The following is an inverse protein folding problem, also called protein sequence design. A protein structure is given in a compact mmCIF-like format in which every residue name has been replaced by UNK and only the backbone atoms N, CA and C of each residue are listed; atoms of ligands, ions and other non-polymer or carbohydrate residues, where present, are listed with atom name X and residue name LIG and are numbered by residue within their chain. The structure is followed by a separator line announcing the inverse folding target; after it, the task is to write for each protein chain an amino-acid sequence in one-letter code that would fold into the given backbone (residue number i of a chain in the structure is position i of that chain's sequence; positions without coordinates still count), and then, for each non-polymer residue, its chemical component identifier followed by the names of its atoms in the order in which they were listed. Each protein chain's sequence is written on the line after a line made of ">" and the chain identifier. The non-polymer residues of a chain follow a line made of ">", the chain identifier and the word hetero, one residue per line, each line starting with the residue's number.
data_IF_344677595489
#
_entry.id   IF_344677595489
#
_cell.length_a   1.000
_cell.length_b   1.000
_cell.length_c   1.000
_cell.angle_alpha   90.00
_cell.angle_beta   90.00
_cell.angle_gamma   90.00
#
_symmetry.space_group_name_H-M   'P 1'
#
loop_
_entity.id
_entity.type
_entity.pdbx_description
1 polymer ?
#
# COMPACT_ATOMS: atom_id res chain seq x y z
N UNK A 1 -6.01 -21.77 -19.68
CA UNK A 1 -5.18 -21.53 -18.84
C UNK A 1 -5.32 -21.41 -17.24
N UNK A 2 -5.23 -22.14 -16.33
CA UNK A 2 -5.46 -22.18 -14.83
C UNK A 2 -4.11 -21.59 -14.23
N UNK A 3 -3.99 -19.91 -14.23
CA UNK A 3 -3.38 -19.42 -13.21
C UNK A 3 -3.04 -19.84 -11.80
N UNK A 4 -2.18 -20.66 -11.22
CA UNK A 4 -1.98 -20.94 -9.94
C UNK A 4 -1.84 -19.54 -8.86
N UNK A 5 -2.78 -19.96 -8.28
CA UNK A 5 -3.31 -18.85 -6.96
C UNK A 5 -1.92 -18.78 -6.14
N UNK A 6 -1.35 -17.34 -6.04
CA UNK A 6 0.08 -17.63 -4.98
C UNK A 6 -1.12 -17.26 -3.52
N UNK A 7 -0.96 -18.25 -2.78
CA UNK A 7 -1.72 -18.11 -2.18
C UNK A 7 -1.10 -17.40 -1.02
N UNK A 8 -0.94 -16.62 -0.88
CA UNK A 8 -0.87 -15.67 0.25
C UNK A 8 -1.78 -15.63 1.51
N UNK A 9 -1.10 -16.59 2.24
CA UNK A 9 -2.01 -17.29 3.38
C UNK A 9 -1.47 -16.21 4.75
N UNK A 10 -1.80 -15.17 4.68
CA UNK A 10 -1.42 -14.39 5.79
C UNK A 10 -2.41 -13.93 7.38
N UNK A 11 -2.87 -14.49 8.20
CA UNK A 11 -2.91 -14.10 9.50
C UNK A 11 -2.47 -13.29 10.26
N UNK A 12 -1.24 -12.12 9.94
CA UNK A 12 -0.66 -11.53 10.30
C UNK A 12 -0.15 -10.12 9.71
N UNK A 13 -0.72 -8.99 9.50
CA UNK A 13 -0.36 -7.89 8.60
C UNK A 13 1.18 -7.73 8.54
N UNK A 14 1.37 -8.01 7.17
CA UNK A 14 3.14 -7.53 7.02
C UNK A 14 3.74 -6.82 7.70
N UNK A 15 2.69 -5.41 7.24
CA UNK A 15 3.26 -3.81 7.42
C UNK A 15 3.18 -3.56 9.02
N UNK A 16 2.28 -4.41 9.81
CA UNK A 16 2.33 -4.14 11.64
C UNK A 16 3.97 -4.50 12.04
N UNK A 17 4.22 -5.52 11.66
CA UNK A 17 5.77 -6.03 12.05
C UNK A 17 6.58 -5.34 11.20
N UNK A 18 6.71 -5.14 9.83
CA UNK A 18 7.77 -4.70 9.34
C UNK A 18 8.12 -3.23 9.81
N UNK A 19 7.00 -2.21 10.29
CA UNK A 19 7.10 -1.02 11.01
C UNK A 19 7.75 -0.95 12.45
N UNK A 20 7.62 -2.48 13.02
CA UNK A 20 8.18 -2.46 14.45
C UNK A 20 9.39 -2.69 14.00
N UNK A 21 10.07 -3.92 12.94
CA UNK A 21 11.42 -3.77 12.37
C UNK A 21 12.12 -2.41 12.77
N UNK A 22 11.41 -1.45 11.48
CA UNK A 22 11.90 -0.67 10.58
C UNK A 22 12.26 0.35 12.13
N UNK A 23 11.25 0.52 13.06
CA UNK A 23 11.61 1.69 14.00
C UNK A 23 12.81 0.99 15.09
N UNK A 24 12.87 -0.38 15.23
CA UNK A 24 13.76 -0.91 16.30
C UNK A 24 15.45 -1.15 15.88
N UNK A 25 15.26 -1.00 14.12
CA UNK A 25 16.71 -1.15 13.19
C UNK A 25 17.46 0.14 13.93
N UNK A 26 16.56 1.67 13.48
CA UNK A 26 17.22 2.86 13.81
C UNK A 26 17.16 3.16 15.03
N UNK A 27 16.43 2.97 16.22
CA UNK A 27 16.75 2.83 17.66
C UNK A 27 15.35 3.82 17.77
N UNK A 28 14.55 4.16 17.05
CA UNK A 28 13.64 5.48 17.04
C UNK A 28 12.19 4.86 18.71
N UNK A 29 12.00 5.68 18.90
CA UNK A 29 10.77 5.59 19.54
C UNK A 29 9.65 5.99 18.66
N UNK A 30 8.86 5.35 19.18
CA UNK A 30 7.14 5.94 18.29
C UNK A 30 6.94 7.27 18.75
N UNK A 31 7.76 8.12 19.37
CA UNK A 31 7.33 9.29 19.53
C UNK A 31 8.25 10.51 18.29
N UNK A 32 9.74 9.78 17.96
CA UNK A 32 10.43 10.72 17.21
C UNK A 32 10.10 9.33 16.00
N UNK A 33 9.70 7.93 15.81
CA UNK A 33 8.95 7.80 14.37
C UNK A 33 7.72 8.45 13.43
N UNK A 34 6.71 8.72 14.54
CA UNK A 34 5.70 9.47 14.08
C UNK A 34 5.83 11.06 13.71
N UNK A 35 6.94 11.46 14.08
CA UNK A 35 7.22 12.81 13.68
C UNK A 35 8.31 12.69 12.42
N UNK A 36 8.88 11.52 11.58
CA UNK A 36 9.08 11.07 10.68
C UNK A 36 8.30 11.18 9.64
N UNK A 37 7.14 10.34 9.50
CA UNK A 37 5.86 10.14 8.68
C UNK A 37 4.37 10.80 8.89
N UNK A 38 4.71 12.16 10.04
CA UNK A 38 3.80 12.98 9.76
C UNK A 38 2.85 12.97 10.37
N UNK A 39 2.62 11.61 11.01
CA UNK A 39 1.11 11.09 12.24
C UNK A 39 1.31 11.29 13.56
N UNK A 40 0.63 10.49 13.83
CA UNK A 40 0.13 10.11 15.33
C UNK A 40 0.55 8.85 16.09
N UNK A 41 1.00 8.72 17.76
CA UNK A 41 1.35 7.61 18.46
C UNK A 41 0.16 6.79 18.51
N UNK A 42 -1.07 7.31 18.22
CA UNK A 42 -2.49 6.13 18.35
C UNK A 42 -2.52 5.67 17.07
N UNK A 43 -2.48 6.26 15.86
CA UNK A 43 -2.49 5.77 15.13
C UNK A 43 -1.49 4.84 14.54
N UNK A 44 0.13 4.82 14.92
CA UNK A 44 1.07 3.97 14.91
C UNK A 44 1.05 2.54 15.73
N UNK A 45 0.30 3.00 16.89
CA UNK A 45 0.01 1.55 17.69
C UNK A 45 -1.06 0.67 17.18
N UNK A 46 -1.89 1.65 17.14
CA UNK A 46 -2.98 0.62 16.20
C UNK A 46 -2.53 -0.14 14.79
N UNK A 47 -1.39 0.34 14.18
CA UNK A 47 -0.86 -0.47 12.62
C UNK A 47 0.43 -1.37 13.57
N UNK A 48 1.14 -0.77 14.51
CA UNK A 48 2.06 -2.22 14.76
C UNK A 48 1.58 -3.20 15.92
N UNK A 49 -0.14 -3.07 16.09
CA UNK A 49 -1.14 -4.37 16.46
C UNK A 49 -1.80 -4.61 15.62
N UNK A 50 -2.02 -4.14 14.34
CA UNK A 50 -2.26 -5.24 13.32
C UNK A 50 -4.00 -4.65 13.46
N UNK A 51 -4.39 -4.00 14.43
CA UNK A 51 -6.12 -3.20 14.56
C UNK A 51 -6.15 -2.44 13.68
N UNK A 52 -5.14 -1.57 12.88
CA UNK A 52 -5.76 -1.00 11.42
C UNK A 52 -4.32 -0.75 10.75
N UNK A 53 -4.83 0.16 9.75
CA UNK A 53 -3.76 -0.05 8.68
C UNK A 53 -3.51 1.45 8.15
N UNK A 54 -2.14 1.94 7.55
CA UNK A 54 -2.08 2.88 7.35
C UNK A 54 -3.15 3.87 5.96
N UNK A 55 -3.47 4.69 5.62
CA UNK A 55 -3.81 5.22 4.33
C UNK A 55 -2.51 5.20 3.58
N UNK A 56 -2.44 5.46 2.31
CA UNK A 56 -2.01 5.64 1.07
C UNK A 56 -0.51 6.75 1.11
N UNK A 57 -1.05 7.75 1.99
CA UNK A 57 -0.02 9.04 2.25
C UNK A 57 1.42 8.43 3.01
N UNK A 58 0.66 7.71 4.14
CA UNK A 58 1.80 7.20 5.07
C UNK A 58 2.50 6.32 4.53
N UNK A 59 1.86 5.32 3.75
CA UNK A 59 2.51 4.11 3.01
C UNK A 59 3.58 4.60 2.15
N UNK A 60 3.16 5.55 1.39
CA UNK A 60 4.39 6.69 0.66
C UNK A 60 5.35 6.96 1.26
N UNK A 61 4.89 7.81 2.16
CA UNK A 61 5.89 8.38 2.94
C UNK A 61 7.20 7.41 3.58
N UNK A 62 6.49 6.17 4.04
CA UNK A 62 7.43 5.15 4.38
C UNK A 62 8.18 4.37 3.22
N UNK A 63 7.93 4.46 2.40
CA UNK A 63 8.68 3.73 1.16
C UNK A 63 9.55 4.76 0.71
N UNK A 64 9.52 6.27 0.54
CA UNK A 64 10.09 7.53 0.92
C UNK A 64 11.46 7.37 1.72
N UNK A 65 10.77 7.28 3.26
CA UNK A 65 11.97 7.42 4.13
C UNK A 65 12.72 6.08 4.07
N UNK A 66 12.29 4.63 3.95
CA UNK A 66 13.19 3.47 3.93
C UNK A 66 13.79 2.90 2.90
N UNK A 67 13.64 4.02 1.77
CA UNK A 67 13.72 3.00 -0.10
C UNK A 67 13.07 1.69 0.12
N UNK A 68 11.97 1.28 0.40
CA UNK A 68 11.81 0.27 0.09
C UNK A 68 10.31 -0.01 -0.82
N UNK A 69 10.37 -0.58 -1.74
CA UNK A 69 9.21 -1.23 -2.37
C UNK A 69 7.57 -1.08 -1.34
N UNK A 70 6.76 -0.77 -2.19
CA UNK A 70 5.15 -0.55 -1.42
C UNK A 70 5.04 -2.56 -1.02
N UNK A 71 5.77 -3.29 -2.39
CA UNK A 71 5.64 -4.61 -2.19
C UNK A 71 6.29 -5.28 -0.64
N UNK A 72 7.75 -4.63 -0.37
CA UNK A 72 8.42 -5.35 0.91
C UNK A 72 7.91 -4.66 1.66
N UNK A 73 6.98 -3.81 1.95
CA UNK A 73 6.16 -2.89 3.13
C UNK A 73 5.19 -3.67 3.74
N UNK A 74 4.44 -4.17 1.78
CA UNK A 74 3.06 -4.99 2.92
C UNK A 74 3.30 -6.41 2.59
N UNK A 75 4.45 -7.02 2.14
CA UNK A 75 4.63 -8.39 2.29
C UNK A 75 4.54 -9.29 1.05
N UNK A 76 4.00 -8.44 -0.01
CA UNK A 76 4.23 -9.10 -1.47
C UNK A 76 5.49 -9.46 -2.03
N UNK A 77 6.72 -9.00 -1.53
CA UNK A 77 8.40 -9.17 -1.19
C UNK A 77 8.80 -9.16 -0.02
N UNK A 78 9.63 -10.26 -0.42
CA UNK A 78 11.07 -10.55 1.12
C UNK A 78 11.12 -9.01 1.61
N UNK A 79 11.05 -8.97 3.03
CA UNK A 79 11.36 -7.82 3.64
C UNK A 79 12.68 -8.21 4.60
N UNK A 80 13.42 -7.50 4.14
CA UNK A 80 15.00 -7.10 4.79
C UNK A 80 15.21 -6.25 5.35
N UNK A 81 15.49 -5.44 6.14
CA UNK A 81 15.71 -4.68 7.61
C UNK A 81 17.13 -4.33 7.52
N UNK A 82 18.07 -4.81 7.04
CA UNK A 82 19.53 -4.63 6.70
C UNK A 82 19.69 -3.68 5.41
N UNK A 83 18.67 -3.83 4.70
CA UNK A 83 19.17 -3.13 3.33
C UNK A 83 18.40 -1.68 3.29
N UNK A 84 17.62 -1.37 4.29
CA UNK A 84 17.10 0.01 4.60
C UNK A 84 17.82 1.25 4.98
N UNK A 85 17.51 1.86 3.86
CA UNK A 85 18.14 3.99 4.25
C UNK A 85 17.65 4.58 4.40
N UNK A 86 17.73 4.77 5.10
CA UNK A 86 16.97 5.99 5.92
C UNK A 86 17.25 7.45 4.96
N UNK A 87 15.68 8.68 4.05
CA UNK A 87 16.09 9.77 3.52
C UNK A 87 15.20 10.12 4.44
N UNK A 88 15.97 11.10 5.32
CA UNK A 88 15.74 12.09 6.79
C UNK A 88 14.77 12.90 6.01
N UNK A 89 14.94 13.48 4.33
CA UNK A 89 14.77 14.75 3.37
C UNK A 89 13.93 13.73 2.37
N UNK A 90 12.72 14.40 2.50
CA UNK A 90 11.98 13.57 1.44
C UNK A 90 11.42 15.24 0.71
N UNK A 91 12.03 15.12 -0.37
CA UNK A 91 11.66 16.16 -0.86
C UNK A 91 9.98 16.38 -1.48
N UNK A 92 9.25 17.39 -0.92
CA UNK A 92 7.71 17.53 -0.58
C UNK A 92 7.58 17.81 -2.18
N UNK A 93 8.04 17.91 -3.11
CA UNK A 93 7.43 19.03 -4.65
C UNK A 93 7.72 16.91 -5.22
N UNK A 94 9.11 16.35 -4.82
CA UNK A 94 8.94 14.69 -5.44
C UNK A 94 7.08 13.92 -4.98
N UNK A 95 7.35 13.89 -3.67
CA UNK A 95 6.10 13.54 -2.87
C UNK A 95 4.89 13.48 -3.66
N UNK A 96 4.69 15.12 -3.81
CA UNK A 96 3.58 15.28 -3.98
C UNK A 96 3.30 14.94 -5.31
N UNK A 97 4.34 15.37 -6.54
CA UNK A 97 4.22 14.68 -7.66
C UNK A 97 3.87 13.36 -7.79
N UNK A 98 4.46 12.23 -6.96
CA UNK A 98 4.79 10.87 -7.00
C UNK A 98 2.87 10.55 -6.32
N UNK A 99 2.45 11.18 -5.35
CA UNK A 99 1.39 10.84 -4.70
C UNK A 99 0.21 11.32 -5.76
N UNK A 100 0.32 11.97 -6.51
CA UNK A 100 -1.01 12.00 -7.82
C UNK A 100 -0.71 11.38 -8.98
N UNK A 101 0.54 11.21 -9.36
CA UNK A 101 0.67 10.13 -10.03
C UNK A 101 0.13 8.62 -10.17
N UNK A 102 0.40 8.17 -8.36
CA UNK A 102 -0.34 6.80 -8.28
C UNK A 102 -1.72 6.76 -7.73
N UNK A 103 -2.14 7.77 -7.82
CA UNK A 103 -3.88 8.29 -7.33
C UNK A 103 -4.24 7.77 -8.71
N UNK A 104 -3.83 8.02 -9.68
CA UNK A 104 -4.38 8.21 -10.86
C UNK A 104 -4.12 7.15 -11.50
N UNK A 105 -3.17 6.60 -11.60
CA UNK A 105 -2.29 4.87 -11.95
C UNK A 105 -3.07 4.09 -11.21
N UNK A 106 -3.75 3.96 -9.81
CA UNK A 106 -4.51 3.25 -9.24
C UNK A 106 -5.82 3.37 -9.70
N UNK A 107 -6.95 4.47 -10.24
CA UNK A 107 -7.58 4.51 -10.37
C UNK A 107 -8.20 3.89 -12.16
N UNK A 108 -6.80 4.03 -12.82
CA UNK A 108 -6.99 3.62 -14.07
C UNK A 108 -6.70 1.69 -14.03
N UNK A 109 -5.96 1.21 -13.26
CA UNK A 109 -5.79 0.29 -13.24
C UNK A 109 -6.77 -0.47 -12.67
N UNK A 110 -7.29 -0.06 -11.16
CA UNK A 110 -8.58 -0.74 -11.11
C UNK A 110 -9.65 -0.87 -12.25
N UNK A 111 -9.82 0.13 -12.46
CA UNK A 111 -11.04 0.26 -13.82
C UNK A 111 -10.68 -0.62 -14.52
N UNK A 112 -9.79 -0.76 -15.26
CA UNK A 112 -8.97 -1.66 -16.57
C UNK A 112 -9.17 -3.41 -16.01
N UNK A 113 -8.25 -3.76 -14.88
CA UNK A 113 -8.66 -4.83 -14.30
C UNK A 113 -10.00 -5.29 -13.93
N UNK A 114 -10.87 -4.54 -14.00
CA UNK A 114 -12.08 -4.92 -13.90
C UNK A 114 -12.98 -5.27 -14.92
N UNK A 115 -12.86 -4.18 -15.50
CA UNK A 115 -13.58 -4.90 -17.29
C UNK A 115 -12.73 -6.20 -17.50
N UNK A 116 -11.57 -6.05 -17.60
CA UNK A 116 -11.12 -7.48 -18.07
C UNK A 116 -10.92 -8.63 -17.18
N UNK A 117 -11.41 -8.56 -15.66
CA UNK A 117 -12.49 -9.59 -15.54
C UNK A 117 -14.15 -9.96 -15.59
N UNK A 118 -14.46 -9.09 -16.30
CA UNK A 118 -15.90 -9.15 -16.86
C UNK A 118 -16.37 -8.64 -15.47
N UNK A 119 -16.50 -8.06 -14.43
CA UNK A 119 -16.70 -7.20 -13.63
C UNK A 119 -17.37 -6.08 -13.88
N UNK A 120 -18.78 -6.15 -13.11
CA UNK A 120 -19.97 -5.11 -12.71
C UNK A 120 -19.02 -4.53 -11.76
N UNK A 121 -19.17 -3.28 -11.50
CA UNK A 121 -18.83 -2.09 -10.08
C UNK A 121 -19.48 -3.21 -8.67
N UNK A 122 -20.90 -3.32 -9.01
CA UNK A 122 -21.04 -4.24 -7.59
C UNK A 122 -20.86 -5.48 -7.31
N UNK A 123 -20.36 -6.22 -8.45
CA UNK A 123 -19.91 -7.75 -8.40
C UNK A 123 -18.76 -7.40 -7.47
N UNK A 124 -17.35 -6.32 -8.31
CA UNK A 124 -16.53 -6.58 -7.52
C UNK A 124 -16.61 -5.70 -5.87
N UNK A 125 -17.41 -4.94 -5.88
CA UNK A 125 -17.52 -4.20 -4.54
C UNK A 125 -18.11 -5.44 -3.47
N UNK A 126 -18.90 -6.11 -4.00
CA UNK A 126 -19.47 -7.32 -3.42
C UNK A 126 -18.18 -8.64 -3.14
N UNK A 127 -17.50 -8.97 -4.11
CA UNK A 127 -16.17 -9.46 -3.85
C UNK A 127 -14.93 -9.14 -2.92
N UNK A 128 -15.07 -7.60 -2.99
CA UNK A 128 -14.18 -7.00 -1.77
C UNK A 128 -14.68 -6.62 -0.59
N UNK A 129 -15.82 -7.48 -0.40
CA UNK A 129 -16.81 -7.03 0.71
C UNK A 129 -16.88 -5.18 1.27
N UNK A 130 -17.21 -4.24 0.42
CA UNK A 130 -17.26 -2.83 0.35
C UNK A 130 -18.96 -2.39 0.26
N UNK A 131 -18.93 -1.22 0.17
CA UNK A 131 -20.09 -0.75 -1.11
C UNK A 131 -19.75 -0.25 -2.67
N UNK A 132 -20.69 -0.33 -3.41
CA UNK A 132 -20.17 0.05 -4.76
C UNK A 132 -19.93 0.83 -5.05
N UNK A 133 -20.28 1.93 -4.26
CA UNK A 133 -19.75 3.08 -4.09
C UNK A 133 -18.27 3.62 -3.82
N UNK A 134 -18.04 2.89 -3.37
CA UNK A 134 -16.31 3.07 -2.90
C UNK A 134 -15.54 3.11 -4.19
N UNK A 135 -16.11 1.47 -4.67
CA UNK A 135 -15.25 1.63 -6.26
C UNK A 135 -15.16 2.23 -7.19
N UNK A 136 -16.81 3.38 -7.07
CA UNK A 136 -16.67 4.56 -7.69
C UNK A 136 -16.00 5.57 -7.92
N UNK A 137 -15.77 5.78 -6.45
CA UNK A 137 -14.57 7.04 -6.23
C UNK A 137 -13.42 6.12 -6.12
N UNK A 138 -13.20 5.35 -5.81
CA UNK A 138 -11.63 4.90 -6.18
C UNK A 138 -11.39 4.82 -7.52
N UNK A 139 -12.27 4.53 -8.89
CA UNK A 139 -12.22 4.49 -10.33
C UNK A 139 -12.40 5.83 -10.92
N UNK A 140 -12.98 6.50 -10.14
CA UNK A 140 -13.23 8.25 -10.72
C UNK A 140 -11.62 9.08 -10.04
N UNK A 141 -10.89 8.42 -9.14
CA UNK A 141 -9.65 9.12 -8.69
C UNK A 141 -10.00 9.82 -7.09
N UNK A 142 -11.36 10.04 -6.77
CA UNK A 142 -11.50 10.69 -6.11
C UNK A 142 -11.06 10.20 -4.30
N UNK A 143 -10.78 9.14 -4.61
CA UNK A 143 -10.16 8.62 -3.32
C UNK A 143 -8.98 7.38 -3.46
N UNK A 144 -8.26 6.99 -3.17
CA UNK A 144 -6.91 5.76 -2.91
C UNK A 144 -7.44 5.07 -1.43
N UNK A 145 -7.37 3.52 -1.73
CA UNK A 145 -7.33 2.80 0.12
C UNK A 145 -6.41 3.13 0.43
N UNK A 146 -7.09 2.36 1.73
CA UNK A 146 -5.82 2.40 2.80
C UNK A 146 -5.08 0.93 2.35
N UNK A 147 -3.99 0.30 2.94
CA UNK A 147 -3.14 -0.57 2.70
C UNK A 147 -4.02 -1.65 2.66
N UNK A 148 -4.96 -2.25 3.72
CA UNK A 148 -5.63 -3.24 3.88
C UNK A 148 -6.61 -3.63 2.28
N UNK A 149 -6.88 -2.52 1.89
CA UNK A 149 -8.42 -2.53 0.79
C UNK A 149 -7.03 -2.85 -0.73
N UNK A 150 -5.69 -2.25 -0.45
CA UNK A 150 -4.69 -2.83 -1.51
C UNK A 150 -3.93 -3.71 -1.75
N UNK A 151 -4.25 -4.62 -0.93
CA UNK A 151 -3.26 -5.92 -0.06
C UNK A 151 -4.84 -7.08 -0.66
N UNK A 152 -6.00 -6.57 -0.19
CA UNK A 152 -7.32 -7.20 -0.86
C UNK A 152 -7.60 -7.11 -2.29
N UNK A 153 -7.26 -5.81 -3.33
CA UNK A 153 -7.59 -5.99 -4.11
C UNK A 153 -6.06 -6.52 -5.00
N UNK A 154 -5.43 -6.63 -4.87
CA UNK A 154 -3.95 -6.70 -5.23
C UNK A 154 -4.00 -8.73 -5.19
N UNK A 155 -4.48 -8.69 -4.17
CA UNK A 155 -4.49 -10.15 -4.27
C UNK A 155 -5.61 -10.55 -4.99
N UNK A 156 -6.71 -10.21 -5.05
CA UNK A 156 -7.51 -11.03 -5.96
C UNK A 156 -7.42 -11.08 -7.26
N UNK A 157 -6.55 -9.59 -7.93
CA UNK A 157 -6.55 -9.85 -9.38
C UNK A 157 -4.97 -10.35 -9.31
N UNK A 158 -4.22 -11.16 -8.24
CA UNK A 158 -2.83 -11.75 -8.41
C UNK A 158 -1.75 -10.95 -9.09
N UNK A 159 -1.63 -9.43 -8.98
CA UNK A 159 -0.87 -8.45 -9.04
C UNK A 159 0.05 -7.68 -7.72
N UNK A 160 1.27 -7.28 -8.11
CA UNK A 160 1.69 -6.57 -7.31
C UNK A 160 0.94 -5.21 -6.66
N UNK A 161 1.70 -4.82 -5.56
CA UNK A 161 1.09 -3.34 -4.81
C UNK A 161 1.35 -2.43 -6.19
N UNK A 162 2.99 -2.72 -6.12
CA UNK A 162 3.45 -1.21 -6.78
C UNK A 162 2.91 -1.57 -8.60
N UNK A 163 2.33 -2.18 -8.99
CA UNK A 163 1.33 -2.64 -10.47
C UNK A 163 0.42 -2.14 -10.35
N UNK A 164 -0.30 -2.09 -9.30
CA UNK A 164 -1.75 -1.82 -8.80
C UNK A 164 -1.58 -0.47 -8.78
N UNK A 165 -1.00 0.31 -8.38
CA UNK A 165 -0.65 2.05 -8.27
C UNK A 165 0.06 2.56 -8.80
N UNK A 166 0.94 1.79 -9.99
CA UNK A 166 1.64 2.25 -11.04
C UNK A 166 3.20 2.50 -10.83
N UNK A 167 3.97 1.99 -9.64
CA UNK A 167 5.11 2.34 -9.35
C UNK A 167 5.93 1.31 -9.94
N UNK A 168 5.59 0.35 -10.37
CA UNK A 168 6.50 -0.56 -11.59
C UNK A 168 6.96 0.14 -12.45
N UNK A 169 8.18 0.28 -12.58
CA UNK A 169 9.23 0.86 -13.27
C UNK A 169 8.74 0.35 -14.69
N UNK A 170 8.15 0.91 -15.90
CA UNK A 170 8.27 0.93 -16.66
C UNK A 170 9.87 0.16 -17.39
N UNK A 171 9.74 -0.72 -17.41
CA UNK A 171 10.95 -1.61 -18.57
C UNK A 171 10.63 -1.45 -19.92
N UNK A 172 10.78 0.65 -20.27
CA UNK A 172 11.07 0.46 -21.86
C UNK A 172 12.58 0.37 -22.06
#
# INVERSE_FOLDING_TARGET
>A
MTQQLRTYNVPFTPISKNLILIRKEFKYTRKTFVTLIHTNISSLRAWETGTRYPNFEILLELSLLTELSLDELLGFKPFDVSKIKLNDKIDMMYYNSLHLICKRKFAYNLYALRLYSDLSRPKLAKLLDIHTETIYHWENGTNIPHADKLIKIATYFNISIEELVGLEKLNL
#
